data_IF_286767048275
#
_entry.id   IF_286767048275
#
_cell.length_a   1.000
_cell.length_b   1.000
_cell.length_c   1.000
_cell.angle_alpha   90.00
_cell.angle_beta   90.00
_cell.angle_gamma   90.00
#
_symmetry.space_group_name_H-M   'P 1'
#
loop_
_entity.id
_entity.type
_entity.pdbx_description
1 polymer ?
#
# COMPACT_ATOMS: atom_id res chain seq x y z
N UNK A 1 -27.02 3.42 -13.84
CA UNK A 1 -26.10 2.80 -12.69
C UNK A 1 -26.06 1.79 -12.39
N UNK A 2 -26.40 0.59 -13.14
CA UNK A 2 -26.58 -0.68 -12.57
C UNK A 2 -24.80 -1.35 -12.36
N UNK A 3 -23.68 -0.74 -13.35
CA UNK A 3 -22.45 -1.04 -13.67
C UNK A 3 -21.55 -1.26 -12.04
N UNK A 4 -21.98 0.18 -11.15
CA UNK A 4 -21.74 0.31 -10.27
C UNK A 4 -22.05 -0.45 -9.01
N UNK A 5 -22.99 -1.14 -9.52
CA UNK A 5 -23.53 -2.36 -8.23
C UNK A 5 -23.22 -3.58 -8.34
N UNK A 6 -22.39 -4.06 -9.42
CA UNK A 6 -21.91 -4.91 -9.81
C UNK A 6 -20.41 -4.98 -9.46
N UNK A 7 -19.89 -3.64 -9.43
CA UNK A 7 -18.10 -3.62 -8.67
C UNK A 7 -18.44 -3.48 -7.05
N UNK A 8 -17.86 -4.68 -6.35
CA UNK A 8 -17.77 -4.94 -5.46
C UNK A 8 -16.16 -3.61 -4.87
N UNK A 9 -16.92 -2.61 -3.84
CA UNK A 9 -15.81 -1.80 -3.69
C UNK A 9 -14.37 -2.10 -3.11
N UNK A 10 -14.27 -2.90 -2.80
CA UNK A 10 -12.85 -3.88 -2.32
C UNK A 10 -11.93 -3.92 -3.69
N UNK A 11 -12.31 -4.32 -4.94
CA UNK A 11 -11.83 -4.19 -5.78
C UNK A 11 -11.26 -2.67 -6.72
N UNK A 12 -12.09 -2.26 -6.34
CA UNK A 12 -12.07 0.02 -6.68
C UNK A 12 -10.65 -0.07 -5.91
N UNK A 13 -10.77 -0.18 -4.36
CA UNK A 13 -9.66 -0.49 -3.33
C UNK A 13 -8.60 -0.87 -3.45
N UNK A 14 -8.39 -2.07 -4.19
CA UNK A 14 -7.33 -3.17 -4.76
C UNK A 14 -6.65 -2.66 -5.97
N UNK A 15 -7.14 -2.04 -6.95
CA UNK A 15 -7.10 -1.78 -8.21
C UNK A 15 -6.35 -0.13 -7.72
N UNK A 16 -6.72 0.52 -7.04
CA UNK A 16 -6.28 2.06 -6.64
C UNK A 16 -5.03 1.90 -6.29
N UNK A 17 -4.54 1.39 -4.76
CA UNK A 17 -3.74 1.18 -4.26
C UNK A 17 -2.74 0.25 -5.20
N UNK A 18 -3.18 -1.01 -5.89
CA UNK A 18 -1.91 -1.34 -6.61
C UNK A 18 -1.20 -0.68 -7.75
N UNK A 19 -2.67 -0.11 -8.33
CA UNK A 19 -1.64 0.94 -9.40
C UNK A 19 -0.82 1.96 -9.16
N UNK A 20 -0.55 2.70 -7.72
CA UNK A 20 -0.22 3.26 -6.84
C UNK A 20 1.07 2.88 -6.46
N UNK A 21 1.27 1.66 -5.99
CA UNK A 21 2.28 0.66 -6.05
C UNK A 21 3.50 0.24 -7.02
N UNK A 22 2.84 0.04 -8.34
CA UNK A 22 3.03 -0.04 -9.14
C UNK A 22 4.15 1.04 -9.81
N UNK A 23 3.16 2.27 -9.47
CA UNK A 23 3.81 3.91 -10.09
C UNK A 23 4.89 3.65 -8.83
N UNK A 24 5.27 3.84 -7.97
CA UNK A 24 6.03 4.36 -7.07
C UNK A 24 7.08 3.32 -6.97
N UNK A 25 6.44 1.98 -6.93
CA UNK A 25 7.60 0.53 -7.55
C UNK A 25 8.14 0.65 -8.45
N UNK A 26 8.30 1.08 -9.78
CA UNK A 26 8.68 1.28 -10.79
C UNK A 26 9.75 2.73 -10.78
N UNK A 27 8.94 3.95 -9.85
CA UNK A 27 9.79 5.06 -10.03
C UNK A 27 11.37 4.53 -9.03
N UNK A 28 11.09 4.22 -8.06
CA UNK A 28 12.28 3.90 -7.21
C UNK A 28 12.81 3.07 -7.80
N UNK A 29 12.97 2.22 -8.67
CA UNK A 29 13.77 1.47 -9.22
C UNK A 29 14.57 2.46 -10.42
N UNK A 30 13.86 3.32 -10.97
CA UNK A 30 14.19 3.97 -12.13
C UNK A 30 14.99 5.14 -11.95
N UNK A 31 14.34 5.78 -10.66
CA UNK A 31 14.79 7.26 -10.49
C UNK A 31 15.00 7.33 -9.23
N UNK A 32 15.66 6.26 -8.24
CA UNK A 32 15.79 6.14 -6.91
C UNK A 32 16.60 7.67 -5.90
N UNK A 33 17.05 8.23 -6.61
CA UNK A 33 17.45 9.82 -6.38
C UNK A 33 15.86 10.80 -6.00
N UNK A 34 14.63 10.78 -6.52
CA UNK A 34 13.86 11.28 -6.54
C UNK A 34 13.23 11.11 -5.12
N UNK A 35 13.84 10.10 -4.77
CA UNK A 35 12.35 9.82 -3.24
C UNK A 35 13.71 10.08 -2.07
N UNK A 36 15.05 10.44 -2.15
CA UNK A 36 15.79 10.35 -1.03
C UNK A 36 14.87 11.79 0.03
N UNK A 37 14.22 12.99 -0.43
CA UNK A 37 13.14 13.80 0.34
C UNK A 37 12.15 13.63 0.94
N UNK A 38 11.54 12.05 0.51
CA UNK A 38 10.61 11.82 1.54
C UNK A 38 11.41 10.55 2.22
N UNK A 39 12.12 10.57 2.59
CA UNK A 39 13.36 9.68 3.90
C UNK A 39 13.49 10.64 4.84
N UNK A 40 12.90 10.13 5.79
CA UNK A 40 13.50 10.81 7.02
C UNK A 40 15.12 10.98 7.30
N UNK A 41 15.54 11.93 7.44
CA UNK A 41 16.98 11.84 7.80
C UNK A 41 17.87 11.12 8.59
N UNK A 42 17.43 10.69 9.80
CA UNK A 42 18.02 9.29 10.94
C UNK A 42 17.70 7.94 10.22
N UNK A 43 16.43 8.12 9.58
CA UNK A 43 16.81 6.42 8.39
C UNK A 43 17.64 6.11 7.53
N UNK A 44 17.72 7.91 6.61
CA UNK A 44 18.21 7.93 5.64
C UNK A 44 20.03 7.59 5.66
N UNK A 45 20.14 7.96 7.27
CA UNK A 45 21.65 7.72 7.63
C UNK A 45 22.25 6.38 8.45
N UNK A 46 20.80 6.00 9.31
CA UNK A 46 20.81 4.34 9.63
C UNK A 46 20.98 3.25 8.31
N UNK A 47 20.20 3.15 7.31
CA UNK A 47 20.29 2.25 6.00
C UNK A 47 21.50 3.06 5.55
N UNK A 48 22.08 4.06 5.42
CA UNK A 48 23.70 4.09 4.34
C UNK A 48 24.80 3.78 5.59
N UNK A 49 24.59 3.07 6.19
CA UNK A 49 25.97 2.17 7.20
C UNK A 49 25.41 1.05 6.83
N UNK A 50 24.46 0.22 5.96
CA UNK A 50 24.66 -1.03 5.31
C UNK A 50 24.41 -0.84 4.55
N UNK A 51 24.37 -0.17 3.16
CA UNK A 51 23.79 -0.11 1.85
C UNK A 51 23.79 1.11 1.21
N UNK A 52 24.66 1.48 0.38
CA UNK A 52 24.16 2.44 -0.79
C UNK A 52 22.45 2.94 -0.87
N UNK A 53 22.05 4.49 -0.40
CA UNK A 53 20.38 4.84 -0.41
C UNK A 53 19.94 4.14 -1.92
N UNK A 54 20.83 4.42 -3.08
CA UNK A 54 20.08 3.96 -4.65
C UNK A 54 19.42 2.38 -4.42
N UNK A 55 20.52 1.56 -3.95
CA UNK A 55 20.40 -0.14 -3.66
C UNK A 55 19.11 -0.11 -2.61
N UNK A 56 19.09 0.76 -1.64
CA UNK A 56 17.90 0.27 -0.69
C UNK A 56 16.63 1.31 -1.50
N UNK A 57 16.15 1.82 -2.23
CA UNK A 57 15.11 2.73 -2.88
C UNK A 57 15.11 1.44 -4.26
N UNK A 58 15.58 0.80 -4.78
CA UNK A 58 15.49 -0.57 -5.74
C UNK A 58 14.85 -1.31 -5.29
N UNK A 59 15.53 -2.16 -3.96
CA UNK A 59 14.67 -3.34 -2.70
C UNK A 59 13.44 -2.36 -2.48
N UNK A 60 13.04 -0.72 -1.69
CA UNK A 60 11.94 -0.87 -1.29
C UNK A 60 10.96 -0.86 -2.85
N UNK A 61 11.53 -0.60 -3.86
CA UNK A 61 10.59 -0.56 -5.32
C UNK A 61 10.06 -1.94 -5.61
N UNK A 62 11.20 -2.86 -5.71
CA UNK A 62 10.85 -4.41 -5.88
C UNK A 62 9.86 -5.02 -4.85
N UNK A 63 9.78 -4.22 -3.40
CA UNK A 63 9.00 -4.91 -2.32
C UNK A 63 7.54 -4.10 -2.87
N UNK A 64 7.01 -2.50 -3.33
CA UNK A 64 5.90 -2.10 -3.88
C UNK A 64 5.72 -3.06 -4.85
N UNK A 65 6.28 -3.16 -5.60
CA UNK A 65 5.68 -3.93 -7.28
C UNK A 65 5.35 -5.69 -6.96
N UNK A 66 5.31 -6.32 -5.62
CA UNK A 66 5.06 -7.59 -5.18
C UNK A 66 3.70 -7.15 -4.45
N UNK A 67 4.28 -6.17 -3.67
CA UNK A 67 2.40 -5.13 -2.64
C UNK A 67 1.38 -4.95 -4.48
N UNK A 68 1.98 -4.15 -5.26
CA UNK A 68 0.94 -4.06 -6.22
C UNK A 68 0.23 -5.59 -7.08
N UNK A 69 1.39 -6.61 -7.45
CA UNK A 69 0.91 -8.09 -7.92
C UNK A 69 -0.27 -8.22 -6.70
N UNK A 70 0.25 -8.35 -5.38
CA UNK A 70 -0.84 -8.99 -4.19
C UNK A 70 -2.36 -7.86 -4.10
N UNK A 71 -2.11 -6.52 -4.62
CA UNK A 71 -3.47 -6.08 -4.83
C UNK A 71 -4.15 -6.16 -6.43
N UNK A 72 -3.72 -6.53 -7.10
CA UNK A 72 -3.92 -6.64 -8.81
C UNK A 72 -4.36 -7.71 -8.87
N UNK A 73 -3.95 -9.12 -8.59
CA UNK A 73 -4.07 -10.06 -9.33
C UNK A 73 -5.38 -10.52 -8.59
N UNK A 74 -6.30 -11.37 -9.19
CA UNK A 74 -7.53 -12.03 -8.62
C UNK A 74 -7.41 -13.22 -8.13
N UNK A 75 -6.33 -14.22 -7.99
CA UNK A 75 -6.20 -15.72 -7.42
C UNK A 75 -5.42 -14.89 -6.09
N UNK A 76 -5.10 -14.22 -5.97
CA UNK A 76 -4.55 -13.75 -4.45
C UNK A 76 -5.66 -13.89 -3.09
N UNK A 77 -5.37 -15.02 -2.20
CA UNK A 77 -6.50 -15.32 -0.64
C UNK A 77 -6.46 -13.96 -0.41
N UNK A 78 -7.60 -13.75 0.47
CA UNK A 78 -8.48 -12.53 1.04
C UNK A 78 -7.49 -12.35 1.96
N UNK A 79 -7.11 -13.02 2.75
CA UNK A 79 -5.85 -13.63 3.86
C UNK A 79 -5.07 -12.33 3.86
N UNK A 80 -4.08 -12.97 2.73
CA UNK A 80 -2.74 -11.78 2.06
C UNK A 80 -3.18 -10.58 1.35
N UNK A 81 -4.39 -10.05 1.10
CA UNK A 81 -4.58 -8.97 0.61
C UNK A 81 -4.87 -8.13 2.42
N UNK A 82 -5.38 -8.61 3.03
CA UNK A 82 -5.44 -8.23 4.20
C UNK A 82 -4.03 -7.57 4.86
N UNK A 83 -2.75 -8.84 4.76
CA UNK A 83 -1.71 -8.53 5.38
C UNK A 83 -1.24 -7.60 4.46
N UNK A 84 -1.51 -7.25 3.08
CA UNK A 84 -1.05 -6.17 2.57
C UNK A 84 -1.70 -5.02 2.74
N UNK A 85 -2.64 -5.09 3.29
CA UNK A 85 -3.39 -3.40 3.48
C UNK A 85 -2.96 -3.22 4.40
N UNK A 86 -2.68 -4.25 5.66
CA UNK A 86 -2.14 -3.53 7.11
C UNK A 86 -1.01 -2.90 6.76
N UNK A 87 0.34 -3.39 5.86
CA UNK A 87 1.51 -3.39 5.98
C UNK A 87 1.14 -1.91 4.96
N UNK A 88 0.74 -1.89 4.15
CA UNK A 88 0.23 -0.21 3.43
C UNK A 88 0.01 0.54 4.23
N UNK A 89 -1.38 0.46 5.39
CA UNK A 89 -1.27 1.29 6.18
C UNK A 89 -0.49 1.61 7.11
N UNK A 90 0.20 0.39 7.55
CA UNK A 90 1.48 0.96 8.38
C UNK A 90 2.13 1.62 7.65
N UNK A 91 2.94 1.80 6.78
CA UNK A 91 3.50 2.26 5.72
C UNK A 91 3.10 3.82 5.32
N UNK A 92 2.16 4.11 5.13
CA UNK A 92 1.17 5.70 5.08
C UNK A 92 1.25 6.20 6.21
N UNK A 93 0.66 5.72 7.43
CA UNK A 93 0.75 6.46 8.78
C UNK A 93 2.81 6.47 9.02
N UNK A 94 3.36 5.63 8.92
CA UNK A 94 4.72 5.60 9.11
C UNK A 94 5.51 7.22 8.05
N UNK A 95 5.09 7.27 6.86
CA UNK A 95 5.53 8.53 6.17
C UNK A 95 4.70 9.20 6.86
N UNK A 96 3.45 10.22 6.96
CA UNK A 96 2.64 10.77 7.76
C UNK A 96 3.06 11.70 9.38
N UNK A 97 4.02 10.14 9.58
CA UNK A 97 4.08 10.18 11.22
C UNK A 97 6.18 10.56 11.50
N UNK A 98 6.49 10.44 10.33
CA UNK A 98 7.98 10.45 10.23
C UNK A 98 8.65 11.82 8.92
N UNK A 99 7.49 11.99 8.17
CA UNK A 99 8.24 13.03 6.52
C UNK A 99 7.81 14.24 7.11
N UNK A 100 6.84 14.49 8.17
CA UNK A 100 6.04 15.95 8.58
C UNK A 100 5.01 16.25 7.18
N UNK A 101 4.74 17.46 7.20
CA UNK A 101 3.27 17.51 6.19
C UNK A 101 3.83 18.63 4.73
N UNK A 102 3.83 18.31 3.84
CA UNK A 102 3.99 18.69 2.88
C UNK A 102 3.11 18.72 1.17
N UNK A 103 3.68 18.85 -0.14
CA UNK A 103 2.81 19.13 -0.75
C UNK A 103 2.07 17.72 -1.20
N UNK A 104 2.41 16.43 -0.68
CA UNK A 104 2.13 15.23 -1.32
C UNK A 104 1.52 14.41 -0.09
N UNK A 105 1.22 15.28 1.24
CA UNK A 105 0.41 14.89 2.30
C UNK A 105 -1.00 14.64 2.03
N UNK A 106 -1.77 15.42 1.34
CA UNK A 106 -2.84 15.19 1.29
C UNK A 106 -3.53 13.77 0.56
N UNK A 107 -2.54 13.62 -0.53
CA UNK A 107 -2.21 12.18 -1.30
C UNK A 107 -2.53 10.59 0.05
N UNK A 108 -1.09 11.06 0.62
CA UNK A 108 -0.98 10.16 1.63
C UNK A 108 -1.91 9.70 2.43
N UNK A 109 -3.14 10.85 2.70
CA UNK A 109 -4.00 10.55 3.74
C UNK A 109 -5.22 9.53 3.05
N UNK A 110 -5.22 10.22 1.92
CA UNK A 110 -6.16 9.36 1.23
C UNK A 110 -5.79 8.48 0.76
N UNK A 111 -4.53 7.23 0.71
CA UNK A 111 -4.00 6.20 0.23
C UNK A 111 -4.14 5.41 1.85
N UNK A 112 -3.82 6.21 2.95
CA UNK A 112 -3.87 5.69 4.29
C UNK A 112 -5.73 5.09 4.34
N UNK A 113 -6.19 5.64 4.08
CA UNK A 113 -7.71 5.69 3.95
C UNK A 113 -8.13 4.69 3.27
N UNK A 114 -7.38 4.49 2.03
CA UNK A 114 -8.00 3.56 1.08
C UNK A 114 -7.65 2.16 1.80
N UNK A 115 -6.50 2.02 1.90
CA UNK A 115 -5.84 0.81 2.81
C UNK A 115 -6.36 0.65 3.98
N UNK A 116 -6.85 1.34 5.36
CA UNK A 116 -7.54 0.94 6.11
C UNK A 116 -9.01 0.64 5.73
N UNK A 117 -9.56 0.97 4.93
CA UNK A 117 -10.87 0.88 4.16
C UNK A 117 -10.97 -0.90 3.65
N UNK A 118 -9.17 -0.94 2.75
CA UNK A 118 -9.34 -2.25 2.93
C UNK A 118 -8.96 -3.25 3.70
N UNK A 119 -8.37 -2.98 4.59
CA UNK A 119 -8.10 -3.96 5.84
C UNK A 119 -9.75 -4.21 6.74
N UNK A 120 -10.83 -3.53 6.91
CA UNK A 120 -12.17 -3.33 7.36
C UNK A 120 -12.84 -4.12 6.65
N UNK A 121 -12.92 -4.04 5.59
CA UNK A 121 -13.63 -4.78 4.47
C UNK A 121 -13.04 -6.17 4.23
N UNK A 122 -11.81 -6.26 4.25
CA UNK A 122 -11.37 -8.03 3.91
C UNK A 122 -11.82 -8.77 5.27
N UNK A 123 -11.68 -7.88 6.18
CA UNK A 123 -11.72 -8.30 8.18
C UNK A 123 -13.14 -9.06 8.22
N UNK A 124 -13.51 -8.36 7.17
CA UNK A 124 -15.16 -8.59 7.28
C UNK A 124 -15.65 -9.76 6.68
N UNK A 125 -15.27 -9.85 5.46
CA UNK A 125 -15.52 -10.58 4.62
C UNK A 125 -14.99 -12.18 4.97
N UNK A 126 -13.49 -12.03 5.22
CA UNK A 126 -13.11 -12.86 5.83
C UNK A 126 -13.67 -13.65 7.15
N UNK A 127 -14.45 -12.85 7.97
CA UNK A 127 -15.13 -13.14 9.41
C UNK A 127 -16.76 -14.03 8.65
N UNK A 128 -17.10 -13.51 7.44
CA UNK A 128 -18.39 -14.11 6.83
C UNK A 128 -18.04 -15.18 6.39
N UNK A 129 -16.90 -15.37 5.66
CA UNK A 129 -16.59 -16.81 4.84
C UNK A 129 -16.48 -18.08 6.11
N UNK A 130 -15.98 -17.52 7.09
CA UNK A 130 -16.07 -18.81 8.37
C UNK A 130 -17.28 -18.90 8.83
N UNK A 131 -18.23 -18.03 8.94
CA UNK A 131 -19.50 -18.44 9.87
C UNK A 131 -20.82 -17.63 8.47
N UNK A 132 -21.45 -18.81 7.15
CA UNK A 132 -21.91 -18.22 6.29
C UNK A 132 -23.09 -17.61 7.15
N UNK A 133 -23.66 -18.20 7.98
CA UNK A 133 -24.82 -17.75 8.43
C UNK A 133 -25.13 -16.92 9.53
N UNK A 134 -24.11 -15.62 9.73
CA UNK A 134 -24.18 -14.50 10.60
C UNK A 134 -24.38 -13.11 9.44
N UNK A 135 -25.52 -13.19 8.32
CA UNK A 135 -25.45 -12.61 7.85
C UNK A 135 -26.58 -11.55 8.63
N UNK A 136 -26.49 -10.11 8.72
CA UNK A 136 -27.93 -9.66 9.32
C UNK A 136 -29.17 -9.45 8.03
#
# INVERSE_FOLDING_TARGET
>A
MDILRKFHPLWALRIGLGLMYVYSGTSLIRQPLDWQGFLPPWFGDFVGRFMPLPTYFAIQGAGELVMAAVFILPLVPLYVVRIAAVAAALEFAGILLFTGLDLVTFRDIGLLGAAVALVVMSSVRLENNKNPFRRP
#
